data_IF_271935824255
#
_entry.id   IF_271935824255
#
_cell.length_a   1.000
_cell.length_b   1.000
_cell.length_c   1.000
_cell.angle_alpha   90.00
_cell.angle_beta   90.00
_cell.angle_gamma   90.00
#
_symmetry.space_group_name_H-M   'P 1'
#
loop_
_entity.id
_entity.type
_entity.pdbx_description
1 polymer ?
#
# COMPACT_ATOMS: atom_id res chain seq x y z
N UNK A 1 -36.54 -43.67 24.77
CA UNK A 1 -35.92 -43.93 23.40
C UNK A 1 -35.12 -43.02 23.10
N UNK A 2 -33.91 -42.27 23.78
CA UNK A 2 -32.70 -42.61 23.23
C UNK A 2 -32.56 -43.82 21.34
N UNK A 3 -32.07 -43.20 20.72
CA UNK A 3 -30.23 -42.61 20.54
C UNK A 3 -29.79 -41.95 19.11
N UNK A 4 -29.34 -40.64 19.37
CA UNK A 4 -28.42 -40.40 18.84
C UNK A 4 -27.86 -38.88 19.47
N UNK A 5 -26.61 -39.16 19.80
CA UNK A 5 -25.36 -38.10 20.57
C UNK A 5 -24.48 -38.47 19.86
N UNK A 6 -23.49 -37.39 19.25
CA UNK A 6 -22.55 -37.33 18.58
C UNK A 6 -22.50 -36.97 16.88
N UNK A 7 -22.22 -35.78 15.70
CA UNK A 7 -20.94 -35.56 16.31
C UNK A 7 -20.83 -33.92 16.25
N UNK A 8 -20.30 -33.17 17.69
CA UNK A 8 -19.83 -31.60 17.50
C UNK A 8 -19.25 -31.60 16.40
N UNK A 9 -19.24 -30.82 15.14
CA UNK A 9 -18.60 -30.14 14.56
C UNK A 9 -18.25 -28.64 14.69
N UNK A 10 -17.22 -29.13 15.94
CA UNK A 10 -16.35 -27.21 16.24
C UNK A 10 -15.13 -27.42 15.36
N UNK A 11 -16.30 -27.07 14.02
CA UNK A 11 -15.02 -26.85 13.28
C UNK A 11 -15.13 -24.75 13.32
N UNK A 12 -13.85 -25.18 13.59
CA UNK A 12 -13.49 -23.68 14.25
C UNK A 12 -13.32 -23.22 13.01
N UNK A 13 -13.44 -21.79 12.58
CA UNK A 13 -13.54 -21.13 11.39
C UNK A 13 -11.95 -20.94 10.79
N UNK A 14 -11.72 -21.58 9.76
CA UNK A 14 -10.53 -21.15 9.47
C UNK A 14 -9.91 -19.52 9.23
N UNK A 15 -8.56 -18.78 9.40
CA UNK A 15 -8.22 -17.60 9.01
C UNK A 15 -8.99 -17.03 8.16
N UNK A 16 -8.94 -17.83 6.77
CA UNK A 16 -9.59 -17.45 5.32
C UNK A 16 -11.12 -17.49 5.60
N UNK A 17 -11.70 -18.73 6.54
CA UNK A 17 -13.43 -18.63 6.45
C UNK A 17 -13.48 -17.21 7.95
N UNK A 18 -12.73 -16.46 8.39
CA UNK A 18 -13.17 -15.51 9.27
C UNK A 18 -12.70 -14.18 8.59
N UNK A 19 -12.13 -14.03 7.69
CA UNK A 19 -11.71 -13.31 6.78
C UNK A 19 -12.76 -12.85 5.55
N UNK A 20 -13.46 -14.54 5.05
CA UNK A 20 -14.46 -14.42 4.15
C UNK A 20 -15.70 -13.65 5.26
N UNK A 21 -15.80 -14.40 6.56
CA UNK A 21 -17.35 -13.88 7.43
C UNK A 21 -17.01 -12.62 7.50
N UNK A 22 -15.79 -11.52 7.72
CA UNK A 22 -15.72 -10.12 7.71
C UNK A 22 -16.11 -9.31 6.78
N UNK A 23 -15.69 -10.08 5.03
CA UNK A 23 -15.83 -9.65 4.24
C UNK A 23 -17.11 -9.34 3.40
N UNK A 24 -17.87 -10.88 3.99
CA UNK A 24 -19.53 -10.95 3.89
C UNK A 24 -20.22 -9.92 4.75
N UNK A 25 -19.42 -9.59 6.22
CA UNK A 25 -19.96 -9.04 7.20
C UNK A 25 -19.88 -7.68 6.77
N UNK A 26 -18.87 -7.21 6.21
CA UNK A 26 -18.88 -5.62 5.80
C UNK A 26 -19.57 -5.66 4.16
N UNK A 27 -19.73 -6.29 3.32
CA UNK A 27 -20.26 -6.60 1.92
C UNK A 27 -21.74 -6.52 2.72
N UNK A 28 -22.37 -7.29 3.60
CA UNK A 28 -23.64 -7.20 3.99
C UNK A 28 -24.29 -5.91 4.53
N UNK A 29 -22.81 -5.27 5.67
CA UNK A 29 -23.17 -3.85 5.98
C UNK A 29 -23.59 -2.77 4.99
N UNK A 30 -22.66 -3.19 4.36
CA UNK A 30 -22.66 -1.62 2.92
C UNK A 30 -23.87 -2.56 2.21
N UNK A 31 -24.07 -3.21 1.83
CA UNK A 31 -25.18 -3.79 0.97
C UNK A 31 -26.92 -3.34 2.27
N UNK A 32 -26.51 -3.60 3.52
CA UNK A 32 -28.08 -3.31 4.27
C UNK A 32 -27.92 -1.60 4.27
N UNK A 33 -27.01 -0.92 4.38
CA UNK A 33 -26.57 0.21 4.12
C UNK A 33 -27.36 0.90 2.78
N UNK A 34 -26.65 0.16 0.97
CA UNK A 34 -27.51 0.44 -0.09
C UNK A 34 -28.81 0.11 -0.04
N UNK A 35 -29.12 -0.91 0.77
CA UNK A 35 -30.91 -1.49 0.79
C UNK A 35 -31.71 -0.33 1.89
N UNK A 36 -30.84 -0.20 3.19
CA UNK A 36 -32.03 0.61 3.66
C UNK A 36 -31.85 2.39 3.08
N UNK A 37 -31.03 2.59 2.41
CA UNK A 37 -30.48 3.58 1.41
C UNK A 37 -31.50 3.53 0.35
N UNK A 38 -31.59 1.98 0.24
CA UNK A 38 -32.59 1.62 -1.07
C UNK A 38 -34.06 1.79 -0.95
N UNK A 39 -34.39 1.40 0.30
CA UNK A 39 -35.78 1.61 0.93
C UNK A 39 -36.49 3.35 1.52
N UNK A 40 -35.39 3.58 1.95
CA UNK A 40 -35.16 5.61 1.59
C UNK A 40 -35.41 5.81 0.24
N UNK A 41 -34.41 5.80 -0.39
CA UNK A 41 -34.78 6.15 -1.93
C UNK A 41 -36.11 5.77 -2.62
N UNK A 42 -36.66 4.49 -2.32
CA UNK A 42 -37.90 4.27 -2.76
C UNK A 42 -39.14 5.19 -2.53
N UNK A 43 -38.46 5.74 -1.09
CA UNK A 43 -39.70 6.98 -0.61
C UNK A 43 -39.29 8.44 -1.47
N UNK A 44 -38.43 8.46 -1.74
CA UNK A 44 -37.98 9.38 -2.59
C UNK A 44 -37.61 9.77 -3.99
N UNK A 45 -38.28 7.97 -4.41
CA UNK A 45 -37.60 7.67 -6.02
C UNK A 45 -38.04 8.43 -7.10
N UNK A 46 -39.01 9.88 -6.53
CA UNK A 46 -39.39 10.23 -7.61
C UNK A 46 -38.42 11.38 -7.84
N UNK A 47 -37.13 11.73 -6.90
CA UNK A 47 -36.38 13.01 -6.85
C UNK A 47 -34.69 13.18 -6.98
N UNK A 48 -34.08 12.13 -7.10
CA UNK A 48 -32.63 11.78 -7.48
C UNK A 48 -32.10 10.40 -8.21
N UNK A 49 -32.16 10.18 -9.46
CA UNK A 49 -31.51 9.06 -9.99
C UNK A 49 -30.62 8.98 -10.50
N UNK A 50 -29.59 9.75 -9.39
CA UNK A 50 -28.11 9.72 -9.76
C UNK A 50 -27.35 9.79 -8.44
N UNK A 51 -26.40 8.86 -8.41
CA UNK A 51 -25.40 8.65 -7.27
C UNK A 51 -24.04 10.21 -7.74
N UNK A 52 -24.49 11.09 -7.33
CA UNK A 52 -23.23 12.67 -7.10
C UNK A 52 -21.76 12.14 -7.62
N UNK A 53 -20.65 12.76 -8.15
CA UNK A 53 -19.38 12.48 -8.24
C UNK A 53 -18.64 12.44 -6.83
N UNK A 54 -19.15 12.87 -5.69
CA UNK A 54 -18.80 12.99 -4.58
C UNK A 54 -18.55 11.64 -3.83
N UNK A 55 -20.02 11.41 -3.99
CA UNK A 55 -20.26 9.52 -3.13
C UNK A 55 -19.66 9.14 -3.99
N UNK A 56 -19.76 9.12 -5.43
CA UNK A 56 -18.63 7.84 -6.55
C UNK A 56 -17.29 7.86 -5.99
N UNK A 57 -16.44 9.16 -5.66
CA UNK A 57 -15.57 9.08 -5.53
C UNK A 57 -14.80 9.14 -3.99
N UNK A 58 -15.96 9.11 -3.15
CA UNK A 58 -15.86 8.48 -1.55
C UNK A 58 -15.55 6.69 -1.74
N UNK A 59 -16.69 6.21 -2.72
CA UNK A 59 -16.47 5.06 -3.10
C UNK A 59 -14.97 4.51 -3.43
N UNK A 60 -14.66 5.48 -4.46
CA UNK A 60 -13.57 5.13 -4.36
C UNK A 60 -11.80 4.81 -3.58
N UNK A 61 -11.85 6.33 -3.01
CA UNK A 61 -10.96 7.05 -2.15
C UNK A 61 -11.14 6.44 -0.58
N UNK A 62 -12.05 5.94 0.01
CA UNK A 62 -12.57 5.55 0.82
C UNK A 62 -12.63 4.16 0.99
N UNK A 63 -13.56 3.36 0.03
CA UNK A 63 -13.67 2.00 0.26
C UNK A 63 -12.69 1.05 -1.00
N UNK A 64 -12.48 1.95 -1.92
CA UNK A 64 -11.11 1.03 -3.23
C UNK A 64 -12.01 0.80 -3.97
N UNK A 65 -13.46 1.00 -3.97
CA UNK A 65 -14.26 0.50 -5.59
C UNK A 65 -13.76 1.21 -6.44
N UNK A 66 -13.51 0.35 -7.57
CA UNK A 66 -13.27 1.22 -8.60
C UNK A 66 -14.98 1.85 -9.26
N UNK A 67 -14.24 3.09 -10.17
CA UNK A 67 -15.71 3.78 -10.89
C UNK A 67 -16.40 2.82 -11.88
N UNK A 68 -15.61 2.14 -12.31
CA UNK A 68 -16.79 0.99 -13.07
C UNK A 68 -17.38 -0.47 -12.47
N UNK A 69 -17.14 -0.83 -11.21
CA UNK A 69 -17.92 -1.29 -10.13
C UNK A 69 -19.01 -0.66 -9.71
N UNK A 70 -18.48 0.56 -9.30
CA UNK A 70 -19.87 1.44 -9.04
C UNK A 70 -20.73 1.61 -9.88
N UNK A 71 -20.61 2.07 -11.11
CA UNK A 71 -21.45 2.57 -12.37
C UNK A 71 -22.31 1.08 -12.66
N UNK A 72 -21.45 -0.16 -12.62
CA UNK A 72 -21.99 -1.69 -12.27
C UNK A 72 -23.25 -1.87 -11.90
N UNK A 73 -22.72 -1.53 -10.26
CA UNK A 73 -23.90 -1.62 -9.36
C UNK A 73 -24.87 -0.55 -9.15
N UNK A 74 -24.74 0.61 -9.69
CA UNK A 74 -26.12 1.84 -10.02
C UNK A 74 -26.70 1.28 -10.70
N UNK A 75 -26.52 0.57 -11.79
CA UNK A 75 -26.99 0.32 -13.09
C UNK A 75 -27.82 -0.86 -12.42
N UNK A 76 -27.83 -1.60 -11.95
CA UNK A 76 -28.55 -2.82 -11.72
C UNK A 76 -29.71 -2.49 -11.06
N UNK A 77 -29.69 -1.08 -10.14
CA UNK A 77 -30.69 -0.77 -9.11
C UNK A 77 -31.59 0.47 -9.83
N UNK A 78 -31.36 0.88 -11.05
CA UNK A 78 -31.52 1.23 -11.96
C UNK A 78 -30.98 2.72 -11.52
N UNK A 79 -30.10 3.21 -11.05
CA UNK A 79 -29.50 4.45 -10.79
C UNK A 79 -28.25 4.89 -11.99
N UNK A 80 -27.72 6.14 -12.28
CA UNK A 80 -27.20 6.82 -12.70
C UNK A 80 -25.65 7.00 -11.55
N UNK A 81 -24.80 7.39 -12.25
CA UNK A 81 -23.65 7.68 -11.74
C UNK A 81 -22.97 9.20 -12.27
N UNK A 82 -22.94 10.21 -11.82
CA UNK A 82 -21.92 11.49 -12.25
C UNK A 82 -20.86 10.92 -12.27
N UNK A 83 -20.09 10.52 -13.71
CA UNK A 83 -18.75 10.46 -14.11
C UNK A 83 -18.16 11.41 -13.88
N UNK A 84 -18.50 12.72 -14.47
CA UNK A 84 -18.19 13.79 -14.65
C UNK A 84 -17.28 14.65 -13.67
N UNK A 85 -18.33 14.51 -12.68
CA UNK A 85 -18.15 15.14 -11.28
C UNK A 85 -17.17 14.15 -10.18
N UNK A 86 -17.34 12.71 -10.93
CA UNK A 86 -16.07 11.96 -10.17
C UNK A 86 -14.82 12.21 -10.45
N UNK A 87 -14.49 11.96 -12.23
CA UNK A 87 -13.30 12.28 -12.71
C UNK A 87 -12.42 13.60 -12.37
N UNK A 88 -13.46 14.76 -12.16
CA UNK A 88 -13.09 16.80 -12.02
C UNK A 88 -12.47 16.35 -10.61
N UNK A 89 -13.13 15.25 -9.20
CA UNK A 89 -13.02 15.46 -8.30
C UNK A 89 -11.53 14.24 -8.35
N UNK A 90 -11.37 13.75 -9.01
CA UNK A 90 -10.11 12.64 -8.78
C UNK A 90 -8.59 13.57 -9.75
N UNK A 91 -9.25 14.33 -10.60
CA UNK A 91 -8.64 14.97 -11.12
C UNK A 91 -8.30 16.16 -9.61
N UNK A 92 -8.58 16.74 -9.21
CA UNK A 92 -8.48 17.56 -7.57
C UNK A 92 -7.98 16.84 -6.86
N UNK A 93 -8.17 15.63 -6.38
CA UNK A 93 -6.99 14.82 -5.64
C UNK A 93 -5.82 14.18 -6.06
N UNK A 94 -5.56 14.44 -7.50
CA UNK A 94 -4.75 13.95 -8.00
C UNK A 94 -3.47 15.19 -8.01
N UNK A 95 -4.35 16.75 -8.55
CA UNK A 95 -3.52 17.61 -8.25
C UNK A 95 -3.16 18.46 -6.86
N UNK A 96 -3.96 18.40 -5.84
CA UNK A 96 -3.55 18.08 -4.66
C UNK A 96 -2.46 17.72 -4.15
N UNK A 97 -2.58 16.02 -4.48
CA UNK A 97 -1.11 14.91 -4.19
C UNK A 97 -0.40 15.50 -5.22
N UNK A 98 -0.31 16.45 -6.63
CA UNK A 98 0.76 17.17 -6.78
C UNK A 98 1.55 17.98 -6.40
N UNK A 99 0.75 19.29 -6.16
CA UNK A 99 1.22 20.20 -5.03
C UNK A 99 1.99 20.09 -4.05
N UNK A 100 2.39 19.01 -3.37
CA UNK A 100 3.44 18.64 -2.01
C UNK A 100 4.41 17.57 -2.63
N UNK A 101 4.14 17.65 -4.41
CA UNK A 101 5.61 17.40 -5.07
C UNK A 101 6.16 18.18 -5.59
N UNK A 102 6.19 19.03 -5.83
CA UNK A 102 7.25 20.34 -6.07
C UNK A 102 8.04 20.82 -5.12
N UNK A 103 7.81 20.59 -4.00
CA UNK A 103 8.53 20.12 -2.76
C UNK A 103 9.43 19.23 -2.35
N UNK A 104 9.61 18.03 -3.24
CA UNK A 104 10.11 16.89 -2.43
C UNK A 104 11.43 17.15 -3.54
N UNK A 105 12.46 16.64 -2.68
CA UNK A 105 13.97 16.49 -2.18
C UNK A 105 14.61 15.29 -3.53
N UNK A 106 15.56 14.75 -4.18
CA UNK A 106 16.30 13.75 -4.46
C UNK A 106 15.77 12.70 -3.90
N UNK A 107 15.03 11.72 -4.61
CA UNK A 107 14.07 10.46 -4.22
C UNK A 107 12.87 10.30 -4.09
N UNK A 108 12.12 11.72 -3.95
CA UNK A 108 10.42 11.56 -4.20
C UNK A 108 10.59 12.07 -1.90
N UNK A 109 11.68 12.20 -1.43
CA UNK A 109 11.35 12.57 -0.07
C UNK A 109 10.97 14.40 0.38
N UNK A 110 10.64 14.22 1.66
CA UNK A 110 9.95 15.96 1.94
C UNK A 110 10.87 16.59 2.53
N UNK A 111 11.82 16.14 2.76
CA UNK A 111 13.29 16.56 3.05
C UNK A 111 14.75 15.96 2.69
N UNK A 112 15.78 16.38 3.60
CA UNK A 112 17.00 15.77 3.40
C UNK A 112 17.41 15.45 4.87
N UNK A 113 16.84 15.71 6.08
CA UNK A 113 17.64 15.22 7.40
C UNK A 113 18.00 14.06 7.36
N UNK A 114 18.89 14.20 8.85
CA UNK A 114 19.75 12.56 8.73
C UNK A 114 18.50 11.43 9.30
N UNK A 115 17.51 11.87 9.69
CA UNK A 115 16.02 11.11 10.13
C UNK A 115 15.53 10.88 9.06
N UNK A 116 15.19 11.76 8.11
CA UNK A 116 14.92 11.27 6.91
C UNK A 116 15.84 10.60 5.94
N UNK A 117 16.98 10.37 6.13
CA UNK A 117 17.92 9.57 5.58
C UNK A 117 17.86 8.06 5.88
N UNK A 118 17.76 7.92 6.94
CA UNK A 118 17.76 6.90 7.90
C UNK A 118 16.47 5.71 7.54
N UNK A 119 15.30 6.79 7.22
CA UNK A 119 13.55 6.02 7.02
C UNK A 119 13.76 5.65 5.69
N UNK A 120 14.72 6.53 4.76
CA UNK A 120 14.38 6.38 3.60
C UNK A 120 15.65 5.04 3.27
N UNK A 121 16.46 4.60 3.94
CA UNK A 121 17.29 3.77 3.97
C UNK A 121 16.47 2.48 4.47
N UNK A 122 15.44 2.45 5.94
CA UNK A 122 14.73 1.43 5.82
C UNK A 122 13.55 1.17 5.08
N UNK A 123 12.90 2.42 3.78
CA UNK A 123 12.16 1.96 2.94
C UNK A 123 12.82 1.03 1.94
N UNK A 124 13.92 0.70 1.43
CA UNK A 124 14.92 0.30 0.75
C UNK A 124 14.95 -1.56 1.18
N UNK A 125 14.81 -1.75 2.82
CA UNK A 125 15.32 -2.78 3.24
C UNK A 125 13.75 -3.17 3.39
N UNK A 126 12.83 -2.38 3.86
CA UNK A 126 11.85 -2.82 3.66
C UNK A 126 10.72 -3.40 2.51
N UNK A 127 11.31 -2.62 1.16
CA UNK A 127 10.80 -3.22 0.04
C UNK A 127 11.53 -4.43 -0.37
N UNK A 128 13.00 -4.59 -0.20
CA UNK A 128 13.32 -5.71 -0.12
C UNK A 128 13.13 -7.04 0.61
N UNK A 129 12.63 -6.41 1.66
CA UNK A 129 11.75 -7.90 2.94
C UNK A 129 10.19 -8.24 2.46
N UNK A 130 9.68 -7.38 1.78
CA UNK A 130 8.23 -7.56 1.42
C UNK A 130 8.62 -8.53 -0.29
N UNK A 131 9.47 -8.42 -0.50
CA UNK A 131 9.41 -9.00 -2.13
C UNK A 131 9.75 -10.65 -1.52
N UNK A 132 11.22 -10.53 -0.69
CA UNK A 132 11.22 -11.83 -0.01
C UNK A 132 10.20 -12.58 0.36
N UNK A 133 9.41 -11.76 1.08
CA UNK A 133 8.15 -12.73 1.85
C UNK A 133 6.86 -13.10 0.99
N UNK A 134 6.45 -11.94 0.64
CA UNK A 134 5.19 -11.74 -0.61
C UNK A 134 5.79 -12.12 -1.96
N UNK A 135 7.02 -12.17 -2.81
CA UNK A 135 6.92 -12.17 -4.04
C UNK A 135 7.06 -11.24 -4.84
N UNK A 136 8.23 -11.31 -5.91
CA UNK A 136 9.33 -10.63 -6.55
C UNK A 136 8.11 -10.24 -7.59
N UNK A 137 6.99 -9.74 -7.66
CA UNK A 137 6.09 -8.46 -8.03
C UNK A 137 5.44 -7.84 -7.74
N UNK A 138 5.78 -8.36 -6.30
CA UNK A 138 5.51 -6.82 -5.36
C UNK A 138 6.56 -5.64 -5.48
N UNK A 139 5.91 -4.28 -5.75
CA UNK A 139 6.43 -3.16 -7.34
C UNK A 139 5.87 -2.30 -5.83
N UNK A 140 6.81 -0.90 -5.80
CA UNK A 140 6.32 0.16 -4.95
C UNK A 140 5.32 1.04 -6.20
N UNK A 141 4.46 1.36 -5.36
CA UNK A 141 3.27 2.51 -6.01
C UNK A 141 3.08 3.55 -5.47
N UNK A 142 3.96 3.81 -4.15
CA UNK A 142 4.12 5.09 -3.65
C UNK A 142 4.47 5.38 -2.21
N UNK A 143 5.67 6.04 -2.29
CA UNK A 143 5.89 6.45 -0.93
C UNK A 143 6.17 8.08 -0.48
N UNK A 144 6.01 8.33 0.89
CA UNK A 144 6.13 9.51 1.95
C UNK A 144 7.27 9.18 2.92
N UNK A 145 8.39 9.93 2.64
CA UNK A 145 9.23 9.83 4.38
C UNK A 145 9.30 11.20 4.46
N UNK A 146 9.18 11.05 5.93
CA UNK A 146 9.31 12.62 6.75
C UNK A 146 10.36 12.51 8.18
N UNK A 147 10.89 13.01 8.42
CA UNK A 147 11.84 12.62 9.57
C UNK A 147 11.02 12.12 10.86
N UNK A 148 9.49 11.93 10.99
CA UNK A 148 8.74 11.01 11.99
C UNK A 148 8.32 10.05 11.24
N UNK A 149 8.21 9.73 9.98
CA UNK A 149 7.02 9.17 9.28
C UNK A 149 7.53 7.93 8.44
N UNK A 150 7.54 6.94 7.87
CA UNK A 150 7.73 5.85 6.54
C UNK A 150 6.23 5.87 6.13
N UNK A 151 6.01 5.97 5.45
CA UNK A 151 4.69 5.43 4.82
C UNK A 151 5.23 4.81 3.11
N UNK A 152 4.84 3.16 2.96
CA UNK A 152 5.52 2.65 1.72
C UNK A 152 4.21 2.06 1.12
N UNK A 153 3.58 2.40 -0.28
CA UNK A 153 2.49 1.53 -0.69
C UNK A 153 2.82 0.88 -1.68
N UNK A 154 2.14 -0.64 -2.01
CA UNK A 154 3.19 -1.82 -3.00
C UNK A 154 1.59 -2.48 -3.63
N UNK A 155 2.45 -2.99 -4.79
CA UNK A 155 1.16 -3.81 -5.12
C UNK A 155 1.22 -5.36 -4.59
N UNK A 156 -0.13 -5.35 -3.71
CA UNK A 156 -0.66 -6.96 -3.65
C UNK A 156 -1.91 -7.22 -3.27
N UNK A 157 -2.29 -8.11 -3.96
CA UNK A 157 -3.74 -8.32 -4.27
C UNK A 157 -4.48 -8.74 -2.80
N UNK A 158 -4.22 -8.76 -1.38
CA UNK A 158 -5.38 -9.20 -0.60
C UNK A 158 -4.42 -8.35 1.08
N UNK A 159 -4.85 -8.84 1.96
CA UNK A 159 -4.40 -8.39 3.60
C UNK A 159 -2.85 -8.92 3.46
N UNK A 160 -1.96 -8.83 4.20
CA UNK A 160 -0.80 -9.07 4.51
C UNK A 160 -1.43 -10.42 5.99
N UNK A 161 -1.07 -11.22 5.77
CA UNK A 161 -1.13 -12.07 7.53
C UNK A 161 -0.21 -11.49 8.50
N UNK A 162 -0.64 -12.10 9.70
CA UNK A 162 -0.10 -11.31 11.47
C UNK A 162 1.65 -12.09 10.88
N UNK A 163 1.93 -13.27 10.19
CA UNK A 163 2.64 -13.71 9.89
C UNK A 163 4.30 -13.02 9.02
N UNK A 164 3.36 -12.81 7.94
CA UNK A 164 3.92 -12.10 6.58
C UNK A 164 4.50 -10.82 7.69
N UNK A 165 3.82 -10.06 8.43
CA UNK A 165 3.46 -9.06 8.99
C UNK A 165 5.15 -8.89 9.61
N UNK A 166 4.96 -10.04 10.79
CA UNK A 166 6.39 -10.43 11.47
C UNK A 166 7.41 -10.59 10.71
N UNK A 167 7.56 -11.65 9.77
CA UNK A 167 8.97 -12.06 9.10
C UNK A 167 9.04 -10.43 8.21
N UNK A 168 8.18 -9.68 7.84
CA UNK A 168 8.97 -8.66 6.90
C UNK A 168 9.77 -8.28 8.24
N UNK A 169 9.12 -7.56 9.64
CA UNK A 169 9.46 -6.93 10.32
C UNK A 169 10.90 -7.60 10.48
N UNK A 170 10.96 -8.87 11.06
CA UNK A 170 12.27 -9.62 11.12
C UNK A 170 13.23 -9.79 10.46
N UNK A 171 13.08 -9.52 8.95
CA UNK A 171 14.15 -9.34 8.13
C UNK A 171 14.37 -8.16 8.26
N UNK A 172 13.91 -7.11 7.95
CA UNK A 172 14.05 -5.89 8.44
C UNK A 172 15.26 -5.41 9.28
N UNK A 173 14.99 -5.51 10.38
CA UNK A 173 15.86 -6.02 11.76
C UNK A 173 16.92 -6.84 11.97
N UNK A 174 16.59 -7.94 11.59
CA UNK A 174 17.84 -8.24 10.76
C UNK A 174 18.98 -8.10 9.83
N UNK A 175 18.65 -7.10 8.82
CA UNK A 175 19.46 -6.22 8.17
C UNK A 175 20.27 -5.03 9.16
N UNK A 176 19.42 -4.53 10.07
CA UNK A 176 19.46 -3.50 10.92
C UNK A 176 20.73 -4.07 11.87
N UNK A 177 20.63 -5.17 12.51
CA UNK A 177 21.67 -6.17 13.23
C UNK A 177 23.05 -6.40 12.68
N UNK A 178 22.91 -6.51 11.50
CA UNK A 178 24.11 -6.65 10.38
C UNK A 178 25.14 -5.69 10.25
N UNK A 179 24.50 -4.25 10.68
CA UNK A 179 25.31 -3.61 10.60
C UNK A 179 25.84 -3.40 9.70
N UNK A 180 25.43 -3.50 8.48
CA UNK A 180 26.44 -3.19 7.08
C UNK A 180 26.74 -1.97 6.82
N UNK A 181 27.68 -1.87 6.03
CA UNK A 181 28.00 -0.28 5.41
C UNK A 181 26.81 -0.13 4.03
N UNK A 182 26.37 1.38 4.30
CA UNK A 182 25.35 1.47 2.94
C UNK A 182 26.55 2.16 1.87
N UNK A 183 26.68 1.43 0.74
CA UNK A 183 27.76 2.42 -0.34
C UNK A 183 26.84 2.43 -1.35
N UNK A 184 27.53 3.17 -1.84
CA UNK A 184 26.66 4.11 -3.50
C UNK A 184 27.64 3.84 -4.88
N UNK A 185 27.52 3.20 -5.45
CA UNK A 185 28.35 3.55 -7.08
C UNK A 185 27.27 3.87 -7.62
N UNK A 186 27.98 4.68 -8.65
CA UNK A 186 27.24 5.45 -9.99
C UNK A 186 27.99 4.39 -11.64
N UNK A 187 26.86 3.60 -12.24
CA UNK A 187 27.28 2.79 -13.21
C UNK A 187 26.03 2.94 -14.16
N UNK A 188 26.00 2.79 -15.21
CA UNK A 188 25.20 2.49 -16.30
C UNK A 188 23.98 1.48 -15.97
N UNK A 189 22.93 1.91 -16.42
CA UNK A 189 21.57 1.06 -16.46
C UNK A 189 21.76 -0.59 -16.37
N UNK A 190 22.50 -0.50 -17.12
CA UNK A 190 22.93 -2.30 -18.02
C UNK A 190 23.81 -2.48 -16.79
N UNK A 191 24.72 -2.09 -16.21
CA UNK A 191 25.36 -2.71 -15.21
C UNK A 191 24.58 -2.86 -13.95
N UNK A 192 24.03 -2.21 -13.60
CA UNK A 192 23.04 -1.73 -12.76
C UNK A 192 22.05 -3.67 -12.93
N UNK A 193 21.33 -3.82 -13.96
CA UNK A 193 20.26 -4.77 -13.78
C UNK A 193 21.12 -6.16 -13.91
N UNK A 194 22.51 -6.21 -14.15
CA UNK A 194 23.07 -7.27 -14.44
C UNK A 194 24.08 -7.63 -13.05
N UNK A 195 23.83 -6.59 -11.91
CA UNK A 195 23.75 -6.80 -10.52
C UNK A 195 22.66 -7.09 -10.03
N UNK A 196 21.64 -7.30 -10.19
CA UNK A 196 20.21 -7.47 -9.73
C UNK A 196 19.94 -6.64 -9.11
N UNK A 197 19.80 -5.48 -9.36
CA UNK A 197 19.83 -3.70 -8.74
C UNK A 197 18.21 -3.57 -8.92
N UNK A 198 17.02 -3.59 -7.97
CA UNK A 198 15.79 -3.26 -8.04
C UNK A 198 15.54 -1.61 -8.42
N UNK A 199 14.71 -1.52 -9.10
CA UNK A 199 14.58 0.25 -9.68
C UNK A 199 13.73 -0.29 -11.30
N UNK A 200 12.52 1.11 -11.09
CA UNK A 200 12.03 1.80 -12.12
C UNK A 200 12.77 1.72 -13.66
N UNK A 201 13.31 0.60 -13.83
CA UNK A 201 14.16 0.87 -15.08
C UNK A 201 13.81 1.86 -16.31
N UNK A 202 13.24 3.24 -16.48
CA UNK A 202 12.57 4.05 -17.08
C UNK A 202 13.73 4.60 -18.01
N UNK A 203 13.29 4.85 -19.16
CA UNK A 203 13.46 6.16 -20.48
C UNK A 203 14.49 7.27 -19.65
N UNK A 204 13.69 7.94 -18.69
CA UNK A 204 14.22 8.92 -17.92
C UNK A 204 15.78 9.35 -17.30
N UNK A 205 16.26 7.53 -16.48
CA UNK A 205 17.70 8.03 -15.95
C UNK A 205 18.39 7.89 -17.29
N UNK A 206 19.15 8.98 -16.71
CA UNK A 206 20.58 9.60 -17.53
C UNK A 206 21.41 7.97 -18.03
N UNK A 207 22.52 7.96 -18.56
CA UNK A 207 23.59 7.39 -18.99
C UNK A 207 24.43 6.58 -18.01
N UNK A 208 24.38 7.57 -16.49
CA UNK A 208 24.27 6.47 -15.11
C UNK A 208 23.52 6.89 -14.29
N UNK A 209 23.66 5.82 -13.46
CA UNK A 209 22.67 6.08 -12.36
C UNK A 209 23.23 5.68 -10.49
N UNK A 210 22.93 5.72 -9.93
CA UNK A 210 23.61 5.52 -8.22
C UNK A 210 22.56 4.43 -7.93
N UNK A 211 23.47 3.72 -7.46
CA UNK A 211 23.15 2.19 -7.09
C UNK A 211 23.31 2.25 -5.53
N UNK A 212 22.53 1.95 -4.85
CA UNK A 212 22.42 2.10 -3.43
C UNK A 212 22.93 0.03 -3.00
N UNK A 213 24.10 0.36 -2.31
CA UNK A 213 23.56 -1.37 -1.78
C UNK A 213 23.93 -1.49 0.01
N UNK A 214 22.94 -2.34 0.63
CA UNK A 214 22.91 -2.32 1.95
C UNK A 214 23.61 -4.14 2.12
N UNK A 215 24.81 -4.59 1.95
CA UNK A 215 25.33 -5.92 2.24
C UNK A 215 24.21 -6.79 0.94
N UNK A 216 24.06 -7.80 1.58
CA UNK A 216 23.08 -9.02 0.76
C UNK A 216 21.50 -8.24 0.68
N UNK A 217 21.24 -7.45 1.86
CA UNK A 217 19.56 -7.19 2.17
C UNK A 217 19.20 -6.44 1.03
N UNK A 218 19.40 -5.42 0.63
CA UNK A 218 19.60 -4.59 -0.65
C UNK A 218 19.99 -3.98 -1.66
N UNK A 219 19.50 -3.76 -2.98
CA UNK A 219 20.41 -3.03 -4.23
C UNK A 219 19.64 -2.59 -4.95
N UNK A 220 19.42 -1.09 -4.92
CA UNK A 220 18.63 -0.15 -5.48
C UNK A 220 19.02 1.20 -6.04
N UNK A 221 18.63 1.60 -7.28
CA UNK A 221 18.79 2.47 -7.98
C UNK A 221 17.89 3.69 -7.23
N UNK A 222 18.77 4.54 -6.37
CA UNK A 222 18.13 5.59 -5.90
C UNK A 222 19.06 6.78 -5.90
N UNK A 223 18.64 8.12 -5.72
CA UNK A 223 19.40 9.24 -6.06
C UNK A 223 18.80 9.89 -4.84
N UNK A 224 18.35 9.94 -3.82
CA UNK A 224 17.69 10.55 -2.29
C UNK A 224 19.03 9.71 -1.00
N UNK A 225 19.41 10.86 -0.11
CA UNK A 225 20.01 10.57 0.80
C UNK A 225 19.41 9.18 1.50
N UNK A 226 20.61 8.64 2.17
CA UNK A 226 20.78 7.13 3.35
C UNK A 226 21.40 7.39 4.43
N UNK A 227 21.21 6.19 4.94
CA UNK A 227 22.13 6.63 6.39
C UNK A 227 23.70 6.05 6.11
N UNK A 228 24.67 6.14 6.44
CA UNK A 228 26.20 5.74 6.62
C UNK A 228 26.00 3.74 6.87
N UNK A 229 25.12 3.30 7.87
CA UNK A 229 25.00 2.08 8.31
C UNK A 229 23.60 1.87 8.48
N UNK A 230 23.45 0.27 8.23
CA UNK A 230 21.87 0.01 8.70
C UNK A 230 21.89 -0.09 10.34
N UNK A 231 23.13 -0.22 11.29
CA UNK A 231 22.93 0.21 12.17
C UNK A 231 22.05 1.38 12.82
N UNK A 232 22.50 2.82 12.35
CA UNK A 232 22.16 3.80 12.34
C UNK A 232 20.77 4.00 12.41
N UNK A 233 20.05 2.70 11.90
CA UNK A 233 18.58 2.62 12.03
C UNK A 233 17.86 2.19 13.62
N UNK A 234 18.65 1.53 14.62
CA UNK A 234 18.06 0.86 15.70
C UNK A 234 17.64 0.09 15.23
N UNK A 235 16.60 0.07 15.13
CA UNK A 235 15.20 -0.96 14.83
C UNK A 235 14.21 -0.26 13.70
N UNK A 236 13.23 -1.34 13.79
CA UNK A 236 11.91 -1.32 12.90
C UNK A 236 11.03 -1.41 13.13
N UNK A 237 10.30 -0.86 13.58
CA UNK A 237 8.54 -1.29 13.62
C UNK A 237 7.56 -1.06 12.53
N UNK A 238 6.71 -2.04 12.27
CA UNK A 238 5.69 -1.88 11.16
C UNK A 238 4.61 -1.30 12.51
N UNK A 239 3.87 -0.19 12.36
CA UNK A 239 2.64 0.54 13.17
C UNK A 239 1.16 0.18 12.23
N UNK A 240 0.98 -0.21 11.47
CA UNK A 240 -0.13 -0.41 10.17
C UNK A 240 0.08 -0.54 9.36
N UNK A 241 -0.71 -1.57 8.98
CA UNK A 241 -0.81 -2.58 7.39
C UNK A 241 -2.37 -2.33 7.22
N UNK A 242 -2.62 -1.72 6.75
CA UNK A 242 -4.30 -1.30 5.55
C UNK A 242 -4.27 -1.34 4.02
N UNK A 243 -5.66 -1.42 3.19
CA UNK A 243 -5.83 -1.15 2.23
C UNK A 243 -5.34 0.06 2.10
N UNK A 244 -4.83 0.86 0.71
CA UNK A 244 -4.60 2.02 -0.07
C UNK A 244 -5.84 2.17 -1.43
N UNK A 245 -5.72 1.08 -2.13
CA UNK A 245 -6.72 0.95 -3.35
C UNK A 245 -6.36 -0.56 -3.55
N UNK A 246 -7.93 -0.54 -4.62
CA UNK A 246 -7.92 -2.00 -5.54
C UNK A 246 -6.42 -2.34 -5.44
N UNK A 247 -5.65 -3.23 -5.44
CA UNK A 247 -4.56 -4.23 -5.47
C UNK A 247 -3.17 -3.48 -5.07
N UNK A 248 -3.50 -2.71 -4.22
CA UNK A 248 -2.62 -1.77 -3.51
C UNK A 248 -2.60 -1.74 -1.83
N UNK A 249 -1.21 -1.91 -0.95
CA UNK A 249 -1.57 -2.41 0.52
C UNK A 249 -0.25 -1.37 0.89
N UNK A 250 -0.62 -0.85 1.78
CA UNK A 250 0.48 0.48 2.80
C UNK A 250 0.82 -0.15 3.81
N UNK A 251 1.87 0.02 4.01
CA UNK A 251 2.37 -0.21 5.24
C UNK A 251 2.84 1.28 5.89
N UNK A 252 2.50 1.74 7.50
CA UNK A 252 3.19 2.66 7.92
C UNK A 252 4.56 1.87 8.93
N UNK A 253 5.20 2.68 8.94
CA UNK A 253 6.26 1.52 9.88
C UNK A 253 7.43 3.65 10.27
N UNK A 254 8.06 3.08 12.05
CA UNK A 254 9.17 4.02 12.08
C UNK A 254 9.86 3.41 12.49
N UNK A 255 11.46 3.82 12.97
CA UNK A 255 12.79 3.60 13.75
C UNK A 255 13.21 4.27 14.56
N UNK A 256 13.95 3.69 15.34
CA UNK A 256 14.85 4.09 16.91
C UNK A 256 14.04 3.73 17.65
N UNK A 257 13.06 2.86 18.03
CA UNK A 257 12.01 2.63 19.17
C UNK A 257 13.15 1.17 20.01
#
# INVERSE_FOLDING_TARGET
MQVAQNVGSTLRPTPEMVEIIEDVKKFREALSTILAFGEKVKKYAGVFGTIDGRSAFKLYDTYGFPIELTMEMAHEKGLEVDEKGFEERFKQHQATSHAGAEQRFKGGLADNTEETAKLHTATHLLHAALRKVLGNEVAQKGSNITAERLRFDFSFGRKMTPEEIKEVERLVNEAIQAAVPVTCEEMTVDEAKAQGAIGLFTSKYGERVKVYTMGEFSKEICGGPHASNTADLKSFKIKKEESSSAGVRRIKAVIGQ
#
